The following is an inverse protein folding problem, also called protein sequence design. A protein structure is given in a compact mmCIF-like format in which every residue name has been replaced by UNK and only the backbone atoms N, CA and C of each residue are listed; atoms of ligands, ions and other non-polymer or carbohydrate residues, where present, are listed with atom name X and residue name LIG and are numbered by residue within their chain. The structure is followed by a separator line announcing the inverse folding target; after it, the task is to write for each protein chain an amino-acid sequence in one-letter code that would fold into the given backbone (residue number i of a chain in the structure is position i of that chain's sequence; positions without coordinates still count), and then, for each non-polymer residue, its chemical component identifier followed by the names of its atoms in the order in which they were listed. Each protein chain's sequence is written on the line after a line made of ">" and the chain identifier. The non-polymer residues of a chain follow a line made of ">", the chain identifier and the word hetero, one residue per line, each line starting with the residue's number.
data_IF_328297006095
#
_entry.id   IF_328297006095
#
_cell.length_a   1.000
_cell.length_b   1.000
_cell.length_c   1.000
_cell.angle_alpha   90.00
_cell.angle_beta   90.00
_cell.angle_gamma   90.00
#
_symmetry.space_group_name_H-M   'P 1'
#
loop_
_entity.id
_entity.type
_entity.pdbx_description
1 polymer ?
#
# COMPACT_ATOMS: atom_id res chain seq x y z
N UNK A 1 -7.53 7.98 1.18
CA UNK A 1 -6.24 6.64 1.29
C UNK A 1 -6.87 5.87 0.06
N UNK A 2 -6.09 5.19 -0.18
CA UNK A 2 -7.27 3.82 -1.68
C UNK A 2 -7.10 2.26 -0.76
N UNK A 3 -8.34 2.29 -1.06
CA UNK A 3 -8.68 0.76 -0.82
C UNK A 3 -9.88 0.08 -1.50
N UNK A 4 -9.96 -0.55 -2.69
CA UNK A 4 -10.59 -1.28 -3.55
C UNK A 4 -11.22 -2.59 -2.59
N UNK A 5 -12.56 -3.03 -2.54
CA UNK A 5 -12.79 -3.63 -1.76
C UNK A 5 -13.21 -4.61 -3.21
N UNK A 6 -13.74 -6.04 -3.66
CA UNK A 6 -14.33 -6.75 -4.04
C UNK A 6 -15.81 -6.70 -3.95
N UNK A 7 -16.08 -6.78 -2.81
CA UNK A 7 -17.45 -7.11 -2.21
C UNK A 7 -17.61 -6.01 -0.51
N UNK A 8 -19.10 -5.83 -0.16
CA UNK A 8 -19.21 -5.42 1.28
C UNK A 8 -19.08 -6.24 2.60
N UNK A 9 -19.19 -7.49 2.00
CA UNK A 9 -19.26 -8.74 2.35
C UNK A 9 -16.98 -9.31 3.20
N UNK A 10 -16.81 -8.78 1.28
CA UNK A 10 -15.64 -9.36 2.17
C UNK A 10 -14.41 -8.36 1.72
N UNK A 11 -14.33 -7.18 2.21
CA UNK A 11 -13.73 -5.59 1.56
C UNK A 11 -12.38 -6.36 1.63
N UNK A 12 -11.71 -7.25 2.44
CA UNK A 12 -10.38 -7.29 2.52
C UNK A 12 -9.73 -8.27 1.70
N UNK A 13 -10.87 -8.85 0.80
CA UNK A 13 -10.36 -9.79 -0.55
C UNK A 13 -9.37 -9.05 -1.43
N UNK A 14 -8.11 -9.24 -1.76
CA UNK A 14 -7.78 -8.74 -2.94
C UNK A 14 -8.34 -9.03 -4.33
N UNK A 15 -8.75 -7.87 -4.67
CA UNK A 15 -8.86 -7.96 -6.27
C UNK A 15 -7.98 -8.12 -7.19
N UNK A 16 -8.44 -8.15 -8.10
CA UNK A 16 -6.88 -8.12 -9.37
C UNK A 16 -6.93 -7.13 -9.61
N UNK A 17 -5.55 -7.09 -9.86
CA UNK A 17 -4.89 -5.77 -10.25
C UNK A 17 -3.64 -6.65 -11.35
N UNK A 18 -4.13 -5.91 -12.77
CA UNK A 18 -3.18 -5.81 -14.34
C UNK A 18 -1.78 -5.57 -13.51
N UNK A 19 -1.77 -4.04 -13.17
CA UNK A 19 -0.78 -3.35 -12.84
C UNK A 19 -1.27 -2.35 -11.29
N UNK A 20 -0.93 -2.87 -9.81
CA UNK A 20 -1.26 -2.16 -9.01
C UNK A 20 -0.65 -1.36 -8.93
N UNK A 21 0.25 -0.55 -9.42
CA UNK A 21 0.80 1.19 -9.43
C UNK A 21 -0.18 1.69 -9.93
N UNK A 22 0.06 1.58 -11.50
CA UNK A 22 -0.91 2.41 -12.30
C UNK A 22 -2.31 2.49 -12.02
N UNK A 23 -2.98 1.70 -11.47
CA UNK A 23 -4.53 1.24 -11.05
C UNK A 23 -4.13 2.14 -9.61
N UNK A 24 -3.44 1.93 -8.96
CA UNK A 24 -3.63 2.85 -7.66
C UNK A 24 -3.68 3.90 -7.63
N UNK A 25 -2.50 4.48 -8.79
CA UNK A 25 -2.04 5.96 -8.75
C UNK A 25 -3.21 6.50 -9.99
N UNK A 26 -4.19 5.71 -10.70
CA UNK A 26 -5.34 6.03 -11.63
C UNK A 26 -6.65 6.69 -10.55
N UNK A 27 -6.73 5.60 -9.81
CA UNK A 27 -8.13 5.80 -8.81
C UNK A 27 -8.17 6.42 -7.78
N UNK A 28 -6.71 6.84 -7.22
CA UNK A 28 -6.01 7.71 -6.03
C UNK A 28 -6.42 9.12 -6.90
N UNK A 29 -6.03 10.02 -8.01
CA UNK A 29 -5.65 11.34 -9.12
C UNK A 29 -7.45 11.38 -9.12
N UNK A 30 -8.53 10.20 -9.65
CA UNK A 30 -9.72 10.38 -9.84
C UNK A 30 -10.71 10.87 -8.36
N UNK A 31 -9.92 10.08 -7.18
CA UNK A 31 -10.51 10.68 -5.95
C UNK A 31 -10.34 12.20 -5.80
N UNK A 32 -9.11 12.17 -5.90
CA UNK A 32 -8.89 13.86 -5.83
C UNK A 32 -9.64 14.62 -6.66
N UNK A 33 -9.81 14.21 -8.01
CA UNK A 33 -10.54 15.13 -8.64
C UNK A 33 -12.01 15.72 -8.48
N UNK A 34 -12.48 14.29 -8.22
CA UNK A 34 -13.74 14.43 -6.88
C UNK A 34 -13.87 15.07 -6.18
N UNK A 35 -12.60 15.40 -5.25
CA UNK A 35 -12.71 15.99 -4.38
C UNK A 35 -12.69 17.84 -3.93
N UNK A 36 -11.83 18.02 -5.13
CA UNK A 36 -11.87 19.00 -6.05
C UNK A 36 -12.68 19.67 -6.68
N UNK A 37 -13.26 18.90 -7.08
CA UNK A 37 -15.11 19.08 -7.95
C UNK A 37 -16.12 19.98 -6.78
N UNK A 38 -15.96 18.91 -5.69
CA UNK A 38 -16.85 19.05 -4.92
C UNK A 38 -16.07 20.58 -3.61
N UNK A 39 -15.55 21.46 -4.41
CA UNK A 39 -14.80 22.64 -4.11
C UNK A 39 -13.71 22.49 -2.68
N UNK A 40 -13.16 21.03 -2.67
CA UNK A 40 -12.01 21.17 -1.83
C UNK A 40 -10.76 21.64 -2.24
N UNK A 41 -9.99 22.28 -1.32
CA UNK A 41 -8.52 22.84 -2.11
C UNK A 41 -7.89 21.82 -1.95
N UNK A 42 -6.69 21.91 -3.14
CA UNK A 42 -5.92 20.83 -3.59
C UNK A 42 -4.80 20.93 -2.88
N UNK A 43 -4.34 22.04 -2.17
CA UNK A 43 -3.37 22.50 -1.28
C UNK A 43 -3.60 21.58 0.16
N UNK A 44 -5.02 21.16 0.57
CA UNK A 44 -5.31 20.46 1.65
C UNK A 44 -4.69 18.79 1.14
N UNK A 45 -5.17 18.48 0.20
CA UNK A 45 -4.90 16.84 -0.20
C UNK A 45 -3.64 16.21 0.16
N UNK A 46 -4.18 14.70 0.42
CA UNK A 46 -3.01 14.00 0.86
C UNK A 46 -3.89 12.88 0.53
N UNK A 47 -2.64 12.22 -0.61
CA UNK A 47 -2.73 10.69 -0.95
C UNK A 47 -2.30 9.60 -0.30
N UNK A 48 -2.53 8.22 -0.16
CA UNK A 48 -2.48 7.17 0.48
C UNK A 48 -2.64 6.12 -0.37
N UNK A 49 -1.38 5.55 -0.82
CA UNK A 49 -1.82 4.19 -1.40
C UNK A 49 -2.35 3.12 -1.10
N UNK A 50 -2.28 3.07 0.46
CA UNK A 50 -3.33 2.31 1.14
C UNK A 50 -2.51 0.86 1.27
N UNK A 51 -1.38 0.93 2.09
CA UNK A 51 -0.27 -0.46 2.28
C UNK A 51 -1.51 -1.38 2.98
N UNK A 52 -1.48 -2.68 2.81
CA UNK A 52 -2.05 -4.03 3.84
C UNK A 52 -3.56 -3.46 3.37
N UNK A 53 -4.07 -2.86 2.41
CA UNK A 53 -5.53 -2.84 2.50
C UNK A 53 -6.04 -3.63 1.36
N UNK A 54 -6.46 -4.74 1.43
CA UNK A 54 -7.20 -5.36 0.19
C UNK A 54 -6.29 -5.67 -0.92
N UNK A 55 -4.56 -5.88 -0.40
CA UNK A 55 -3.42 -5.79 -1.43
C UNK A 55 -2.26 -7.24 -0.97
N UNK A 56 -2.08 -7.96 -1.83
CA UNK A 56 -0.93 -8.86 -1.32
C UNK A 56 0.73 -8.64 -0.85
N UNK A 57 1.25 -9.20 -0.55
CA UNK A 57 2.70 -8.45 -0.15
C UNK A 57 3.34 -8.19 -1.83
N UNK A 58 3.48 -8.46 -2.68
CA UNK A 58 4.01 -8.24 -3.73
C UNK A 58 3.23 -6.44 -4.20
N UNK A 59 1.98 -6.72 -4.16
CA UNK A 59 1.72 -5.32 -3.95
C UNK A 59 1.98 -4.45 -3.56
N UNK A 60 2.51 -4.79 -2.43
CA UNK A 60 3.15 -3.84 -0.97
C UNK A 60 4.21 -3.56 -1.83
N UNK A 61 5.31 -4.26 -1.87
CA UNK A 61 6.83 -3.76 -2.26
C UNK A 61 6.60 -3.00 -3.65
N UNK A 62 5.52 -3.38 -4.94
CA UNK A 62 5.86 -2.83 -5.94
C UNK A 62 5.20 -1.22 -5.90
N UNK A 63 4.33 -1.01 -4.71
CA UNK A 63 3.82 0.56 -4.38
C UNK A 63 5.40 0.82 -3.82
N UNK A 64 5.77 0.53 -2.87
CA UNK A 64 6.64 1.09 -1.92
C UNK A 64 7.46 1.22 -3.02
N UNK A 65 8.11 0.49 -3.95
CA UNK A 65 9.15 0.73 -5.03
C UNK A 65 8.82 1.92 -6.09
N UNK A 66 7.79 2.31 -6.43
CA UNK A 66 6.82 3.03 -6.86
C UNK A 66 6.86 4.83 -6.60
N UNK A 67 6.78 4.63 -5.45
CA UNK A 67 6.48 5.70 -4.44
C UNK A 67 7.36 7.26 -5.22
N UNK A 68 8.23 7.25 -5.97
CA UNK A 68 8.91 8.37 -6.43
C UNK A 68 7.52 8.92 -7.29
N UNK A 69 6.73 8.03 -8.05
CA UNK A 69 6.32 8.13 -9.44
C UNK A 69 4.32 8.82 -9.01
N UNK A 70 3.99 8.48 -7.44
CA UNK A 70 3.24 8.97 -6.62
C UNK A 70 3.40 10.42 -6.27
N UNK A 71 4.79 10.90 -5.51
CA UNK A 71 5.52 11.90 -5.09
C UNK A 71 5.46 12.99 -6.21
N UNK A 72 5.82 12.35 -7.63
CA UNK A 72 5.69 13.13 -8.55
C UNK A 72 4.27 13.84 -9.29
N UNK A 73 3.53 13.15 -8.34
CA UNK A 73 1.86 14.05 -8.95
C UNK A 73 2.26 15.24 -8.02
N UNK A 74 2.54 15.86 -6.95
CA UNK A 74 3.20 17.42 -6.94
C UNK A 74 1.93 17.13 -5.59
N UNK A 75 1.07 16.21 -5.20
CA UNK A 75 0.15 16.05 -4.15
C UNK A 75 0.72 15.36 -2.97
N UNK A 76 0.65 15.50 -1.60
CA UNK A 76 1.84 15.03 -0.61
C UNK A 76 1.24 14.00 -0.59
N UNK A 77 2.22 12.76 -0.17
CA UNK A 77 1.84 11.32 -0.15
C UNK A 77 1.92 10.85 1.23
N UNK A 78 1.24 10.09 2.29
CA UNK A 78 1.31 9.58 3.42
C UNK A 78 1.51 8.12 3.06
N UNK A 79 2.31 7.86 3.87
CA UNK A 79 2.50 6.19 3.92
C UNK A 79 2.25 5.03 5.28
N UNK A 80 0.79 5.07 5.30
CA UNK A 80 0.04 4.46 6.17
C UNK A 80 0.38 2.98 6.15
N UNK A 81 1.31 2.48 7.20
CA UNK A 81 0.76 0.59 6.84
C UNK A 81 0.23 -0.02 7.53
N UNK A 82 -0.57 -1.00 7.64
CA UNK A 82 -1.14 -2.15 8.54
C UNK A 82 -0.43 -3.12 9.03
N UNK A 83 -0.22 -3.34 10.07
CA UNK A 83 0.22 -4.74 10.50
C UNK A 83 -0.18 -5.65 9.81
N UNK A 84 1.12 -6.20 8.39
CA UNK A 84 0.44 -7.44 7.86
C UNK A 84 1.96 -8.18 7.40
N UNK A 85 1.93 -9.54 6.68
CA UNK A 85 2.85 -10.20 6.86
C UNK A 85 4.09 -9.62 6.11
N UNK A 86 3.87 -9.00 5.36
CA UNK A 86 4.90 -8.14 4.40
C UNK A 86 6.06 -7.92 5.39
N UNK A 87 5.56 -6.84 6.38
CA UNK A 87 6.35 -6.02 7.22
C UNK A 87 7.21 -7.25 8.07
N UNK A 88 6.93 -8.29 8.27
CA UNK A 88 7.61 -9.08 8.84
C UNK A 88 9.15 -10.09 8.69
N UNK A 89 9.55 -9.92 7.33
CA UNK A 89 10.49 -10.08 6.37
C UNK A 89 11.76 -9.12 6.19
N UNK A 90 11.59 -7.89 6.57
CA UNK A 90 13.02 -7.12 6.46
C UNK A 90 13.35 -6.82 7.90
N UNK A 91 13.96 -7.69 9.00
CA UNK A 91 14.90 -7.76 10.40
C UNK A 91 15.95 -8.03 9.74
N UNK A 92 17.22 -7.24 9.75
CA UNK A 92 18.62 -7.66 9.37
C UNK A 92 18.69 -8.27 10.87
N UNK A 93 18.93 -9.27 10.38
CA UNK A 93 19.94 -9.83 11.42
C UNK A 93 21.26 -8.85 11.66
N UNK A 94 22.04 -9.08 12.78
CA UNK A 94 23.32 -8.68 12.52
C UNK A 94 24.52 -9.35 11.74
N UNK A 95 23.71 -10.03 10.74
CA UNK A 95 24.41 -10.58 9.59
C UNK A 95 24.15 -10.48 8.34
N UNK A 96 23.27 -9.56 8.02
CA UNK A 96 22.61 -8.96 6.90
C UNK A 96 22.00 -9.99 5.54
N UNK A 97 21.27 -10.68 6.40
CA UNK A 97 20.22 -11.38 5.58
C UNK A 97 19.29 -11.66 5.86
N UNK A 98 18.53 -11.39 4.91
CA UNK A 98 16.59 -11.53 5.32
C UNK A 98 16.15 -13.33 5.63
N UNK A 99 15.50 -13.03 6.70
CA UNK A 99 15.35 -14.52 7.33
C UNK A 99 13.70 -15.15 6.87
N UNK A 100 13.74 -16.28 6.21
CA UNK A 100 13.05 -16.89 6.00
C UNK A 100 11.54 -17.86 7.04
N UNK A 101 10.53 -17.43 6.75
CA UNK A 101 9.84 -18.05 7.69
C UNK A 101 9.83 -19.27 8.08
N UNK A 102 10.45 -20.48 7.21
CA UNK A 102 10.79 -21.45 7.75
C UNK A 102 11.82 -21.80 8.94
N UNK A 103 12.56 -20.53 9.00
CA UNK A 103 14.06 -20.07 10.27
C UNK A 103 14.00 -20.47 11.04
N UNK A 104 12.46 -20.35 11.50
CA UNK A 104 11.46 -20.00 13.00
C UNK A 104 11.95 -21.89 13.94
N UNK A 105 12.81 -22.01 14.78
CA UNK A 105 13.04 -23.12 15.45
C UNK A 105 11.84 -22.36 16.51
N UNK A 106 11.38 -23.53 16.87
CA UNK A 106 10.28 -23.94 17.72
C UNK A 106 10.81 -23.32 19.10
N UNK A 107 9.59 -22.36 19.32
CA UNK A 107 10.53 -21.60 20.71
C UNK A 107 9.81 -22.95 22.19
N UNK A 108 10.77 -23.25 22.92
CA UNK A 108 10.54 -23.56 24.30
C UNK A 108 9.34 -23.17 24.92
N UNK A 109 8.86 -24.40 25.90
CA UNK A 109 7.60 -24.51 26.56
C UNK A 109 8.04 -23.35 27.69
#
# INVERSE_FOLDING_TARGET
>A
MHWRSVSAEHPHRVPHYRDVVAEVRAELLASVDHAVAAGVDAAKLIIDPGLGFAKTAQHNWALLHALPQFVATGIPVLVGHRASSFSVRCWPTLTGRCAHPTDARPRPR
#
